data_IF_726797863500
#
_entry.id   IF_726797863500
#
_cell.length_a   1.000
_cell.length_b   1.000
_cell.length_c   1.000
_cell.angle_alpha   90.00
_cell.angle_beta   90.00
_cell.angle_gamma   90.00
#
_symmetry.space_group_name_H-M   'P 1'
#
loop_
_entity.id
_entity.type
_entity.pdbx_description
1 polymer ?
#
# COMPACT_ATOMS: atom_id res chain seq x y z
N UNK A 1 71.95 -73.73 3.64
CA UNK A 1 71.01 -73.10 2.43
C UNK A 1 70.43 -72.18 3.74
N UNK A 2 70.50 -70.79 3.11
CA UNK A 2 69.37 -69.50 3.66
C UNK A 2 68.80 -69.54 4.99
N UNK A 3 69.31 -68.42 5.89
CA UNK A 3 68.73 -66.71 5.95
C UNK A 3 67.28 -66.82 6.40
N UNK A 4 67.66 -65.80 7.19
CA UNK A 4 67.30 -65.07 7.62
C UNK A 4 67.30 -63.98 9.00
N UNK A 5 68.21 -62.91 9.32
CA UNK A 5 67.73 -62.48 10.19
C UNK A 5 66.28 -61.15 10.48
N UNK A 6 65.84 -60.94 11.71
CA UNK A 6 65.68 -59.82 12.00
C UNK A 6 64.80 -59.42 13.25
N UNK A 7 65.40 -59.15 14.81
CA UNK A 7 64.86 -57.68 14.72
C UNK A 7 63.73 -57.36 15.44
N UNK A 8 63.51 -56.86 16.91
CA UNK A 8 62.60 -56.40 17.85
C UNK A 8 61.75 -54.74 16.68
N UNK A 9 60.40 -55.47 16.46
CA UNK A 9 59.73 -53.43 16.55
C UNK A 9 59.33 -52.91 17.69
N UNK A 10 59.77 -51.72 18.11
CA UNK A 10 59.22 -50.95 18.78
C UNK A 10 58.08 -50.74 19.02
N UNK A 11 57.50 -50.42 20.30
CA UNK A 11 56.05 -49.67 21.16
C UNK A 11 56.48 -48.16 20.47
N UNK A 12 55.60 -47.66 19.51
CA UNK A 12 55.71 -45.90 19.58
C UNK A 12 54.55 -45.60 20.49
N UNK A 13 55.10 -44.72 20.62
CA UNK A 13 54.95 -43.64 21.67
C UNK A 13 53.09 -42.79 22.10
N UNK A 14 52.68 -42.66 23.31
CA UNK A 14 51.78 -41.71 23.37
C UNK A 14 51.76 -40.48 23.25
N UNK A 15 51.67 -39.56 22.01
CA UNK A 15 51.94 -37.92 21.96
C UNK A 15 51.27 -37.54 23.25
N UNK A 16 52.11 -36.35 23.32
CA UNK A 16 52.14 -35.37 24.66
C UNK A 16 50.78 -35.18 26.10
N UNK A 17 51.44 -35.66 27.33
CA UNK A 17 50.89 -35.69 28.47
C UNK A 17 50.91 -34.36 29.01
N UNK A 18 49.59 -33.90 28.22
CA UNK A 18 48.71 -32.26 28.37
C UNK A 18 49.31 -31.70 29.91
N UNK A 19 49.55 -31.27 30.63
CA UNK A 19 49.83 -30.94 32.08
C UNK A 19 47.90 -31.06 32.45
N UNK A 20 47.72 -31.33 33.56
CA UNK A 20 46.26 -30.98 34.45
C UNK A 20 45.83 -29.42 34.47
N UNK A 21 47.12 -28.33 34.84
CA UNK A 21 46.89 -27.15 34.26
C UNK A 21 46.67 -26.73 32.97
N UNK A 22 47.07 -27.35 31.99
CA UNK A 22 46.67 -26.93 30.36
C UNK A 22 45.54 -27.61 30.11
N UNK A 23 45.14 -28.88 30.62
CA UNK A 23 43.69 -29.19 30.23
C UNK A 23 42.69 -28.31 31.16
N UNK A 24 42.85 -28.29 31.99
CA UNK A 24 41.86 -26.81 32.71
C UNK A 24 42.03 -25.94 32.12
N UNK A 25 43.08 -24.95 31.49
CA UNK A 25 43.04 -23.68 31.04
C UNK A 25 42.16 -24.08 29.52
N UNK A 26 42.41 -25.27 29.04
CA UNK A 26 41.85 -25.67 27.97
C UNK A 26 40.11 -25.54 28.39
N UNK A 27 39.92 -26.35 29.11
CA UNK A 27 38.33 -26.24 29.45
C UNK A 27 37.62 -24.57 29.90
N UNK A 28 38.24 -23.86 30.68
CA UNK A 28 38.03 -22.53 30.85
C UNK A 28 37.87 -21.62 29.85
N UNK A 29 38.61 -22.07 29.17
CA UNK A 29 38.89 -21.14 27.76
C UNK A 29 37.85 -21.64 26.30
N UNK A 30 37.62 -22.72 26.30
CA UNK A 30 36.19 -23.39 26.05
C UNK A 30 35.02 -23.16 26.62
N UNK A 31 35.01 -23.21 27.71
CA UNK A 31 34.19 -22.41 28.68
C UNK A 31 33.16 -21.11 28.25
N UNK A 32 34.69 -20.46 28.33
CA UNK A 32 34.28 -18.67 28.20
C UNK A 32 33.75 -18.55 26.61
N UNK A 33 34.43 -19.42 26.04
CA UNK A 33 34.31 -19.40 24.12
C UNK A 33 32.54 -19.74 23.87
N UNK A 34 32.23 -20.47 24.65
CA UNK A 34 30.93 -21.27 24.33
C UNK A 34 29.73 -20.04 25.22
N UNK A 35 30.27 -19.54 26.17
CA UNK A 35 29.29 -18.44 27.22
C UNK A 35 29.30 -17.34 26.12
N UNK A 36 30.55 -16.69 25.47
CA UNK A 36 30.46 -15.76 24.87
C UNK A 36 29.95 -16.05 23.38
N UNK A 37 29.87 -16.83 22.65
CA UNK A 37 29.29 -17.63 21.76
C UNK A 37 27.63 -17.51 22.01
N UNK A 38 27.06 -17.98 23.00
CA UNK A 38 25.49 -17.64 23.56
C UNK A 38 24.98 -16.10 23.94
N UNK A 39 25.92 -15.64 24.90
CA UNK A 39 25.42 -14.53 25.74
C UNK A 39 25.34 -13.36 24.57
N UNK A 40 26.36 -13.42 22.72
CA UNK A 40 26.57 -12.10 22.34
C UNK A 40 24.53 -12.70 21.61
N UNK A 41 24.79 -13.47 20.96
CA UNK A 41 23.25 -13.78 19.93
C UNK A 41 22.04 -13.33 21.19
N UNK A 42 22.25 -14.27 22.28
CA UNK A 42 20.90 -14.11 23.11
C UNK A 42 21.11 -12.22 23.58
N UNK A 43 22.22 -11.73 23.72
CA UNK A 43 21.85 -10.36 23.89
C UNK A 43 21.44 -9.37 23.30
N UNK A 44 21.84 -9.83 21.72
CA UNK A 44 21.54 -9.03 20.47
C UNK A 44 19.91 -9.33 20.42
N UNK A 45 19.08 -10.58 20.87
CA UNK A 45 17.53 -10.81 20.55
C UNK A 45 17.16 -9.77 21.80
N UNK A 46 17.80 -9.77 22.92
CA UNK A 46 17.49 -9.05 23.97
C UNK A 46 17.25 -7.63 23.55
N UNK A 47 18.21 -6.96 23.17
CA UNK A 47 18.47 -5.78 23.11
C UNK A 47 17.24 -4.57 21.49
N UNK A 48 16.36 -5.74 21.21
CA UNK A 48 15.81 -5.49 19.72
C UNK A 48 14.37 -4.52 20.23
N UNK A 49 14.69 -3.36 20.08
CA UNK A 49 13.80 -2.12 20.68
C UNK A 49 12.64 -2.61 20.71
N UNK A 50 11.64 -2.48 21.60
CA UNK A 50 10.15 -2.82 21.57
C UNK A 50 9.48 -1.79 20.70
N UNK A 51 8.46 -2.62 19.29
CA UNK A 51 7.99 -1.82 18.49
C UNK A 51 7.34 -0.24 19.11
N UNK A 52 6.95 0.82 18.17
CA UNK A 52 6.60 1.63 18.65
C UNK A 52 5.07 1.50 18.88
N UNK A 53 4.26 2.25 19.47
CA UNK A 53 2.60 1.80 20.04
C UNK A 53 2.39 2.90 19.48
N UNK A 54 1.29 3.28 18.65
CA UNK A 54 0.65 3.67 17.40
C UNK A 54 -1.00 3.59 17.72
N UNK A 55 -1.74 5.17 17.56
CA UNK A 55 -3.17 4.79 17.94
C UNK A 55 -3.88 3.80 16.92
N UNK A 56 -3.29 3.95 15.23
CA UNK A 56 -3.84 3.52 14.27
C UNK A 56 -3.70 1.72 14.32
N UNK A 57 -4.48 0.97 13.15
CA UNK A 57 -4.25 -0.34 13.28
C UNK A 57 -3.05 -0.65 12.48
N UNK A 58 -2.54 -1.88 12.87
CA UNK A 58 -1.50 -2.17 12.35
C UNK A 58 -1.31 -2.95 11.43
N UNK A 59 -0.17 -3.56 10.67
CA UNK A 59 0.13 -3.62 9.49
C UNK A 59 -0.94 -5.26 9.25
N UNK A 60 -1.56 -4.92 7.88
CA UNK A 60 -2.28 -6.19 7.60
C UNK A 60 -1.84 -7.33 7.71
N UNK A 61 -1.85 -8.36 8.45
CA UNK A 61 -1.47 -9.89 8.54
C UNK A 61 -1.17 -10.46 7.00
N UNK A 62 0.16 -11.39 6.87
CA UNK A 62 0.96 -11.76 5.91
C UNK A 62 1.12 -10.45 4.51
N UNK A 63 1.39 -9.45 4.48
CA UNK A 63 1.19 -7.92 3.76
C UNK A 63 1.98 -8.35 2.63
N UNK A 64 3.31 -8.83 2.26
CA UNK A 64 4.14 -8.83 1.55
C UNK A 64 3.52 -10.09 0.49
N UNK A 65 2.70 -11.44 0.87
CA UNK A 65 2.31 -12.46 0.43
C UNK A 65 1.01 -12.21 -0.54
N UNK A 66 0.59 -11.05 0.48
CA UNK A 66 -1.07 -10.47 -0.63
C UNK A 66 -0.44 -9.56 -1.36
N UNK A 67 0.56 -8.68 -1.72
CA UNK A 67 0.93 -7.61 -2.59
C UNK A 67 1.47 -8.62 -3.24
N UNK A 68 2.37 -9.54 -3.34
CA UNK A 68 2.62 -10.12 -4.36
C UNK A 68 1.92 -11.23 -4.64
N UNK A 69 0.69 -11.87 -4.33
CA UNK A 69 -0.25 -12.49 -4.58
C UNK A 69 -1.19 -11.39 -5.52
N UNK A 70 -1.37 -10.43 -5.30
CA UNK A 70 -2.13 -9.53 -5.75
C UNK A 70 -1.40 -8.60 -7.37
N UNK A 71 -0.42 -8.34 -7.20
CA UNK A 71 0.47 -8.35 -8.45
C UNK A 71 0.72 -9.27 -9.32
N UNK A 72 1.01 -10.75 -9.14
CA UNK A 72 0.58 -11.86 -9.74
C UNK A 72 -0.53 -11.73 -10.17
N UNK A 73 -1.69 -11.67 -9.87
CA UNK A 73 -3.10 -11.89 -10.55
C UNK A 73 -3.56 -10.72 -10.97
N UNK A 74 -3.03 -9.10 -11.25
CA UNK A 74 -3.39 -8.26 -11.94
C UNK A 74 -2.26 -8.36 -13.60
N UNK A 75 -0.73 -8.86 -13.03
CA UNK A 75 -0.01 -8.88 -14.36
C UNK A 75 -0.47 -10.11 -15.01
N UNK A 76 -0.85 -11.21 -14.28
CA UNK A 76 -0.69 -12.52 -15.30
C UNK A 76 -2.34 -12.50 -15.65
N UNK A 77 -3.00 -12.37 -15.37
CA UNK A 77 -4.55 -12.59 -15.44
C UNK A 77 -5.64 -11.19 -15.44
N UNK A 78 -5.72 -9.97 -14.89
CA UNK A 78 -6.46 -8.97 -15.35
C UNK A 78 -6.02 -8.13 -16.59
N UNK A 79 -4.46 -7.83 -16.31
CA UNK A 79 -4.10 -7.36 -17.43
C UNK A 79 -2.43 -8.18 -17.88
N UNK A 80 -2.73 -9.31 -18.89
CA UNK A 80 -1.50 -9.87 -19.18
C UNK A 80 -0.39 -9.28 -20.42
N UNK A 81 -1.14 -8.13 -20.61
CA UNK A 81 -0.23 -7.34 -21.50
C UNK A 81 0.86 -6.33 -20.05
N UNK A 82 0.79 -6.44 -19.21
CA UNK A 82 1.96 -6.03 -18.14
C UNK A 82 2.75 -7.29 -17.48
N UNK A 83 2.27 -8.80 -18.29
CA UNK A 83 2.71 -9.93 -17.51
C UNK A 83 4.17 -9.66 -17.56
N UNK A 84 5.58 -9.01 -18.22
CA UNK A 84 6.70 -8.54 -18.30
C UNK A 84 7.09 -8.39 -17.24
N UNK A 85 6.16 -7.43 -16.25
CA UNK A 85 6.37 -6.78 -15.01
C UNK A 85 7.13 -8.10 -13.40
N UNK A 86 8.78 -7.60 -13.37
CA UNK A 86 8.95 -7.81 -11.94
C UNK A 86 8.10 -7.67 -10.84
N UNK A 87 7.25 -8.97 -10.34
CA UNK A 87 6.43 -8.97 -8.92
C UNK A 87 7.07 -8.77 -7.79
N UNK A 88 8.35 -9.46 -7.83
CA UNK A 88 9.52 -9.51 -6.64
C UNK A 88 9.98 -8.33 -6.39
N UNK A 89 11.02 -7.91 -7.58
CA UNK A 89 11.17 -6.48 -7.03
C UNK A 89 10.30 -5.74 -6.98
N UNK A 90 8.56 -5.77 -7.60
CA UNK A 90 7.87 -4.60 -7.28
C UNK A 90 7.64 -4.57 -5.84
N UNK A 91 7.36 -5.57 -5.08
CA UNK A 91 7.11 -5.64 -3.62
C UNK A 91 7.84 -5.58 -2.70
N UNK A 92 9.55 -5.98 -3.30
CA UNK A 92 10.38 -5.42 -2.69
C UNK A 92 11.07 -3.71 -2.83
N UNK A 93 10.32 -3.45 -3.75
CA UNK A 93 10.61 -2.04 -3.92
C UNK A 93 9.56 -1.12 -2.98
N UNK A 94 8.19 -1.42 -2.98
CA UNK A 94 6.87 -1.71 -2.34
C UNK A 94 7.18 -1.50 -0.20
N UNK A 95 8.31 -2.68 -0.45
CA UNK A 95 8.48 -2.78 1.42
C UNK A 95 9.51 -1.93 2.01
N UNK A 96 10.90 -1.78 0.99
CA UNK A 96 11.92 -1.01 1.06
C UNK A 96 11.37 0.27 1.14
N UNK A 97 10.24 1.02 0.60
CA UNK A 97 9.70 2.40 0.88
C UNK A 97 9.41 2.81 2.33
N UNK A 98 9.56 1.89 3.21
CA UNK A 98 8.96 2.05 4.63
C UNK A 98 9.62 1.38 5.76
N UNK A 99 9.87 0.12 5.62
CA UNK A 99 10.90 -0.75 6.25
C UNK A 99 12.04 0.22 6.58
N UNK A 100 12.08 -0.07 8.32
CA UNK A 100 13.36 0.46 9.12
C UNK A 100 13.75 1.98 8.40
N UNK A 101 12.62 2.58 8.60
CA UNK A 101 11.93 4.11 8.38
C UNK A 101 11.14 4.66 9.57
N UNK A 102 11.48 5.64 10.06
CA UNK A 102 10.31 6.41 11.30
C UNK A 102 9.19 6.50 10.02
N UNK A 103 8.35 5.66 10.84
CA UNK A 103 6.74 5.82 9.95
C UNK A 103 5.91 7.04 9.69
N UNK A 104 7.08 8.48 10.76
CA UNK A 104 5.87 9.20 10.33
C UNK A 104 7.01 10.66 9.48
N UNK A 105 7.92 9.76 9.43
CA UNK A 105 9.10 11.07 8.49
C UNK A 105 9.10 10.23 7.02
N UNK A 106 8.00 9.46 6.51
CA UNK A 106 7.63 9.30 4.71
C UNK A 106 7.85 10.80 4.06
N UNK A 107 8.28 10.19 3.02
CA UNK A 107 8.49 11.10 1.59
C UNK A 107 8.58 10.53 0.40
N UNK A 108 7.77 11.49 -0.78
CA UNK A 108 7.26 10.84 -1.91
C UNK A 108 8.58 10.29 -2.55
N UNK A 109 9.88 10.82 -2.30
CA UNK A 109 10.57 9.97 -2.72
C UNK A 109 11.37 8.54 -2.04
N UNK A 110 10.65 8.31 -0.68
CA UNK A 110 10.89 7.13 -0.97
C UNK A 110 9.90 5.72 -1.42
N UNK A 111 9.26 6.58 -2.00
CA UNK A 111 8.14 5.92 -2.86
C UNK A 111 8.72 5.65 -4.79
N UNK A 112 9.44 6.19 -4.84
CA UNK A 112 9.60 6.86 -6.28
C UNK A 112 10.31 5.69 -7.02
N UNK A 113 11.44 4.75 -6.40
CA UNK A 113 11.82 3.40 -6.77
C UNK A 113 10.84 2.32 -7.55
N UNK A 114 9.23 2.18 -6.68
CA UNK A 114 8.32 1.51 -6.89
C UNK A 114 7.24 2.42 -7.79
N UNK A 115 6.88 3.62 -7.83
CA UNK A 115 6.61 4.38 -9.12
C UNK A 115 7.10 3.99 -10.27
N UNK A 116 8.48 4.01 -10.51
CA UNK A 116 9.16 3.70 -11.74
C UNK A 116 9.32 2.14 -12.47
N UNK A 117 8.91 0.99 -11.50
CA UNK A 117 8.78 -0.49 -11.91
C UNK A 117 6.69 -0.46 -12.34
N UNK A 118 6.19 0.26 -11.23
CA UNK A 118 4.56 0.46 -11.59
C UNK A 118 3.77 1.29 -12.68
N UNK A 119 4.86 1.68 -13.58
CA UNK A 119 4.62 2.68 -14.63
C UNK A 119 2.98 1.71 -15.59
N UNK A 120 2.08 2.36 -15.47
CA UNK A 120 0.84 2.10 -16.49
C UNK A 120 0.14 2.83 -17.10
N UNK A 121 0.26 3.27 -18.11
CA UNK A 121 -0.40 3.46 -18.62
C UNK A 121 -2.34 3.56 -18.85
N UNK A 122 -3.25 4.85 -18.30
CA UNK A 122 -4.38 4.92 -18.67
C UNK A 122 -4.80 5.55 -19.41
N UNK A 123 -6.26 5.43 -20.18
CA UNK A 123 -6.20 5.28 -21.72
C UNK A 123 -7.48 7.06 -20.72
N UNK A 124 -7.37 7.80 -21.85
CA UNK A 124 -8.00 8.92 -21.93
C UNK A 124 -9.50 8.52 -21.88
N UNK A 125 -10.39 9.66 -21.45
CA UNK A 125 -11.82 9.50 -20.81
C UNK A 125 -12.12 8.19 -19.92
N UNK A 126 -11.01 7.62 -19.50
CA UNK A 126 -11.74 6.51 -18.73
C UNK A 126 -11.36 6.73 -17.61
N UNK A 127 -10.74 7.32 -17.10
CA UNK A 127 -10.20 7.73 -15.41
C UNK A 127 -11.71 8.28 -14.87
N UNK A 128 -11.80 7.60 -13.55
CA UNK A 128 -12.64 7.85 -12.66
C UNK A 128 -12.37 7.81 -10.96
N UNK A 129 -12.68 8.98 -10.71
CA UNK A 129 -11.88 9.31 -9.39
C UNK A 129 -13.39 8.82 -8.21
N UNK A 130 -13.00 9.15 -7.26
CA UNK A 130 -14.23 8.83 -6.07
C UNK A 130 -13.43 10.13 -4.89
N UNK A 131 -14.45 10.13 -3.66
CA UNK A 131 -14.53 10.53 -2.83
C UNK A 131 -15.20 10.43 -2.13
N UNK A 132 -15.06 9.55 -0.59
CA UNK A 132 -15.74 9.15 0.58
C UNK A 132 -16.70 8.04 -0.54
N UNK A 133 -16.89 7.01 -1.01
CA UNK A 133 -17.68 6.79 -2.10
C UNK A 133 -17.01 5.38 -2.94
N UNK A 134 -15.58 4.96 -2.30
CA UNK A 134 -14.69 4.17 -3.24
C UNK A 134 -15.54 2.72 -3.69
N UNK A 135 -16.45 1.95 -2.70
CA UNK A 135 -16.94 0.99 -2.80
C UNK A 135 -18.43 0.65 -4.26
N UNK A 136 -18.53 2.14 -4.06
CA UNK A 136 -19.79 2.35 -5.56
C UNK A 136 -19.31 2.59 -6.43
N UNK A 137 -17.76 2.79 -6.72
CA UNK A 137 -16.60 3.54 -7.63
C UNK A 137 -16.29 2.08 -7.80
N UNK A 138 -16.09 1.53 -7.24
CA UNK A 138 -15.36 0.09 -7.42
C UNK A 138 -16.17 -0.76 -8.12
N UNK A 139 -17.67 -1.40 -7.75
CA UNK A 139 -18.45 -1.86 -8.02
C UNK A 139 -19.03 -1.03 -9.53
N UNK A 140 -18.87 -0.07 -9.48
CA UNK A 140 -18.77 0.32 -10.97
C UNK A 140 -18.37 -0.13 -12.16
N UNK A 141 -16.84 0.27 -11.78
CA UNK A 141 -15.70 -0.37 -12.21
C UNK A 141 -15.77 -1.94 -12.92
N UNK A 142 -16.06 -2.15 -11.81
CA UNK A 142 -16.24 -4.09 -12.07
C UNK A 142 -17.16 -4.19 -13.21
N UNK A 143 -18.66 -3.63 -13.52
CA UNK A 143 -19.37 -3.46 -14.42
C UNK A 143 -19.28 -3.07 -15.47
N UNK A 144 -18.05 -2.15 -15.24
CA UNK A 144 -17.25 -0.98 -16.72
C UNK A 144 -16.63 -0.75 -16.47
N UNK A 145 -15.81 -1.82 -17.21
CA UNK A 145 -14.34 -2.54 -17.15
C UNK A 145 -13.49 -1.75 -17.70
N UNK A 146 -14.30 -0.51 -19.03
CA UNK A 146 -13.56 0.26 -19.24
C UNK A 146 -12.69 1.85 -18.87
N UNK A 147 -13.82 1.29 -17.53
CA UNK A 147 -12.92 2.66 -16.77
C UNK A 147 -12.50 2.48 -15.80
N UNK A 148 -11.14 3.72 -15.15
CA UNK A 148 -10.35 2.90 -14.17
C UNK A 148 -10.77 3.98 -13.02
N UNK A 149 -10.74 3.33 -11.85
CA UNK A 149 -10.19 4.12 -10.88
C UNK A 149 -8.37 4.16 -9.98
N UNK A 150 -7.99 4.71 -9.32
CA UNK A 150 -6.58 4.51 -9.05
C UNK A 150 -6.46 2.95 -8.59
N UNK A 151 -7.37 1.96 -7.88
CA UNK A 151 -7.51 0.83 -8.14
C UNK A 151 -7.81 -0.46 -8.62
N UNK A 152 -8.26 0.36 -9.48
CA UNK A 152 -7.98 -0.29 -10.67
C UNK A 152 -6.58 -0.81 -11.89
N UNK A 153 -5.44 0.32 -11.02
CA UNK A 153 -4.19 0.38 -11.53
C UNK A 153 -3.98 -0.81 -11.26
N UNK A 154 -2.42 -1.06 -11.37
CA UNK A 154 -1.79 -1.91 -10.71
C UNK A 154 -1.44 -2.10 -9.22
N UNK A 155 -0.42 -0.26 -8.91
CA UNK A 155 -0.50 -0.10 -7.86
C UNK A 155 -1.17 -0.10 -6.56
N UNK A 156 -2.30 0.81 -7.31
CA UNK A 156 -3.52 0.65 -6.73
C UNK A 156 -3.93 -0.34 -6.28
N UNK A 157 -4.36 -1.28 -7.28
CA UNK A 157 -4.86 -3.30 -7.13
C UNK A 157 -3.87 -3.62 -6.00
N UNK A 158 -3.17 -4.14 -6.13
CA UNK A 158 -1.98 -4.01 -5.22
C UNK A 158 -2.35 -3.55 -3.31
N UNK A 159 -2.51 -2.41 -2.95
CA UNK A 159 -2.50 -1.95 -1.92
C UNK A 159 -4.36 -1.28 -1.40
N UNK A 160 -4.85 -2.12 -2.36
CA UNK A 160 -6.53 -1.39 -1.95
C UNK A 160 -6.84 -2.22 -0.61
N UNK A 161 -7.51 -1.60 0.32
CA UNK A 161 -7.84 -2.02 1.36
C UNK A 161 -6.25 -2.23 2.62
N UNK A 162 -5.15 -2.20 2.25
CA UNK A 162 -4.00 -2.49 3.16
C UNK A 162 -3.58 -1.64 4.47
N UNK A 163 -3.17 -2.11 5.39
CA UNK A 163 -2.79 -1.32 5.74
C UNK A 163 -1.01 -1.77 6.06
N UNK A 164 -0.31 -0.19 6.78
CA UNK A 164 1.39 -0.84 6.57
C UNK A 164 1.96 0.32 7.43
N UNK A 165 3.27 0.04 8.38
CA UNK A 165 4.25 0.64 9.04
C UNK A 165 5.54 -0.31 9.02
N UNK A 166 6.41 0.56 9.10
CA UNK A 166 7.86 0.13 9.87
C UNK A 166 7.99 0.63 10.78
N UNK A 167 9.02 0.39 11.71
CA UNK A 167 9.74 1.07 12.42
C UNK A 167 11.09 1.46 12.73
N UNK A 168 11.58 2.88 12.57
CA UNK A 168 13.04 2.91 12.65
C UNK A 168 14.21 2.66 12.81
N UNK A 169 14.11 1.83 14.00
CA UNK A 169 14.81 0.68 14.22
C UNK A 169 14.93 -1.01 14.27
N UNK A 170 13.60 -1.31 13.51
CA UNK A 170 13.42 -2.34 12.83
C UNK A 170 13.53 -2.85 11.24
N UNK A 171 14.10 -4.23 10.43
CA UNK A 171 13.50 -4.65 9.42
C UNK A 171 12.43 -5.32 9.75
N UNK A 172 11.50 -5.58 10.59
CA UNK A 172 10.55 -5.72 10.67
C UNK A 172 9.23 -5.29 10.60
N UNK A 173 7.94 -5.82 10.02
CA UNK A 173 6.80 -4.30 9.85
C UNK A 173 5.96 -4.47 10.99
N UNK A 174 5.39 -3.49 11.46
CA UNK A 174 4.41 -2.89 12.76
C UNK A 174 3.25 -4.05 12.73
N UNK A 175 2.58 -4.79 13.16
CA UNK A 175 1.95 -5.39 13.10
C UNK A 175 0.45 -5.16 14.35
N UNK A 176 1.04 -4.62 15.44
CA UNK A 176 0.17 -4.49 16.26
C UNK A 176 -0.68 -2.54 15.98
N UNK A 177 0.61 -1.71 15.55
CA UNK A 177 -0.16 -0.21 15.24
C UNK A 177 0.43 0.16 14.62
N UNK A 178 -0.17 1.20 13.92
CA UNK A 178 0.49 2.22 12.85
C UNK A 178 -0.11 3.44 13.09
N UNK A 179 0.83 4.43 12.95
CA UNK A 179 0.55 5.97 13.04
C UNK A 179 -1.00 6.63 12.58
N UNK A 180 -1.56 6.79 13.09
CA UNK A 180 -3.01 7.19 13.00
C UNK A 180 -2.69 8.80 12.27
N UNK A 181 -3.53 8.92 11.17
CA UNK A 181 -3.28 10.66 9.71
C UNK A 181 -3.63 11.88 10.58
N UNK A 182 -4.65 11.72 11.57
CA UNK A 182 -4.93 12.52 12.63
C UNK A 182 -4.53 12.65 13.65
N UNK A 183 -4.41 11.47 14.59
CA UNK A 183 -3.79 11.44 16.23
C UNK A 183 -2.35 11.10 16.25
N UNK A 184 -1.59 10.73 15.31
CA UNK A 184 -0.32 10.38 15.31
C UNK A 184 0.59 11.83 14.47
N UNK A 185 0.66 11.37 13.44
CA UNK A 185 0.98 12.03 12.29
C UNK A 185 0.39 12.19 10.38
N UNK A 186 0.04 13.44 10.02
CA UNK A 186 -0.24 13.35 8.42
C UNK A 186 0.83 12.64 7.40
N UNK A 187 2.30 12.95 7.80
CA UNK A 187 3.19 12.43 7.15
C UNK A 187 4.12 10.77 7.28
N UNK A 188 2.56 9.77 7.78
CA UNK A 188 2.67 8.60 7.85
C UNK A 188 3.20 8.01 6.63
N UNK A 189 3.55 6.35 6.26
CA UNK A 189 4.29 5.98 5.02
C UNK A 189 2.75 5.29 4.64
N UNK A 190 1.74 5.12 5.05
CA UNK A 190 0.17 4.89 4.08
C UNK A 190 -0.11 6.11 3.74
N UNK A 191 -0.27 7.08 4.74
CA UNK A 191 -0.72 8.60 3.66
C UNK A 191 0.06 9.19 2.55
N UNK A 192 1.52 8.87 2.97
CA UNK A 192 2.33 9.22 1.93
C UNK A 192 2.06 8.67 0.25
N UNK A 193 2.28 7.43 0.73
CA UNK A 193 2.15 6.12 -0.65
C UNK A 193 0.75 6.65 -1.16
N UNK A 194 -0.91 6.81 -0.46
CA UNK A 194 -1.89 7.11 -1.58
C UNK A 194 -1.45 8.39 -2.28
N UNK A 195 -1.15 9.43 -1.12
CA UNK A 195 -0.89 10.69 -1.80
C UNK A 195 -0.35 10.86 -3.50
N UNK A 196 1.27 9.83 -3.21
CA UNK A 196 1.76 9.81 -3.88
C UNK A 196 1.52 8.85 -5.51
N UNK A 197 0.54 8.07 -5.26
CA UNK A 197 -0.18 7.40 -6.44
C UNK A 197 -1.39 8.53 -6.64
N UNK A 198 -1.88 9.12 -5.82
CA UNK A 198 -3.16 10.01 -6.31
C UNK A 198 -2.67 10.50 -7.06
N UNK A 199 -1.32 11.66 -6.96
CA UNK A 199 -1.22 13.25 -7.47
C UNK A 199 -0.55 11.73 -9.43
N UNK A 200 0.14 10.85 -9.38
CA UNK A 200 0.18 10.61 -10.97
C UNK A 200 -0.68 10.28 -11.24
N UNK A 201 -1.90 9.24 -10.50
CA UNK A 201 -3.23 9.34 -11.00
C UNK A 201 -3.89 10.20 -12.22
N UNK A 202 -3.49 11.62 -11.24
CA UNK A 202 -4.14 13.06 -11.59
C UNK A 202 -3.37 12.99 -12.45
N UNK A 203 -2.07 13.52 -12.53
CA UNK A 203 -1.14 14.17 -13.91
C UNK A 203 -1.09 13.16 -15.18
N UNK A 204 -1.32 11.77 -14.94
CA UNK A 204 -1.44 11.11 -16.02
C UNK A 204 -2.99 11.01 -16.94
N UNK A 205 -4.21 11.83 -15.75
CA UNK A 205 -5.66 11.95 -16.46
C UNK A 205 -5.62 12.62 -17.46
N UNK A 206 -6.15 12.28 -18.79
CA UNK A 206 -6.19 13.10 -19.77
C UNK A 206 -8.23 13.23 -20.08
N UNK A 207 -8.49 13.93 -21.31
CA UNK A 207 -9.85 13.83 -21.58
C UNK A 207 -10.88 14.25 -20.83
N UNK A 208 -12.23 13.81 -20.87
CA UNK A 208 -13.18 14.04 -19.76
C UNK A 208 -12.79 12.80 -18.44
N UNK A 209 -12.60 13.36 -17.28
CA UNK A 209 -11.99 12.85 -15.75
C UNK A 209 -13.60 12.81 -15.43
N UNK A 210 -14.19 11.76 -14.57
CA UNK A 210 -15.34 11.31 -13.69
C UNK A 210 -14.95 11.62 -12.16
N UNK A 211 -15.52 11.87 -11.17
CA UNK A 211 -15.37 11.18 -9.95
C UNK A 211 -16.69 10.80 -9.45
N UNK A 212 -16.89 10.02 -8.57
CA UNK A 212 -17.62 9.14 -7.67
C UNK A 212 -18.19 10.34 -6.33
N UNK A 213 -18.79 10.89 -6.12
CA UNK A 213 -18.79 12.06 -4.94
C UNK A 213 -19.69 11.10 -3.53
N UNK A 214 -20.00 11.38 -2.09
CA UNK A 214 -20.73 10.91 -1.84
C UNK A 214 -22.02 12.05 -1.31
N UNK A 215 -23.27 11.95 -1.58
CA UNK A 215 -23.66 13.09 -1.76
C UNK A 215 -25.03 12.85 -0.10
N UNK A 216 -24.85 11.60 0.26
CA UNK A 216 -25.36 11.10 1.67
C UNK A 216 -24.85 11.56 3.03
N UNK A 217 -23.87 12.31 2.88
CA UNK A 217 -22.88 13.44 3.61
C UNK A 217 -23.28 14.41 3.30
N UNK A 218 -23.02 15.36 4.88
CA UNK A 218 -22.15 16.61 5.09
C UNK A 218 -20.95 16.93 4.15
N UNK A 219 -20.38 17.89 3.40
CA UNK A 219 -19.30 18.39 2.60
C UNK A 219 -18.73 17.51 1.38
N UNK A 220 -19.82 16.84 0.71
CA UNK A 220 -19.78 16.21 -0.20
C UNK A 220 -18.20 15.86 -0.73
N UNK A 221 -17.56 17.39 -1.27
CA UNK A 221 -16.55 17.63 -0.99
C UNK A 221 -15.55 18.35 -0.19
N UNK A 222 -14.48 17.93 0.08
CA UNK A 222 -14.00 18.19 0.85
C UNK A 222 -12.17 18.74 0.32
N UNK A 223 -12.17 19.90 0.44
CA UNK A 223 -10.45 20.42 0.43
C UNK A 223 -9.56 19.64 0.96
N UNK A 224 -9.42 19.08 2.07
CA UNK A 224 -8.72 18.67 3.03
C UNK A 224 -8.66 16.88 2.50
N UNK A 225 -10.23 16.48 1.79
CA UNK A 225 -9.62 15.10 1.13
C UNK A 225 -8.16 14.68 0.43
N UNK A 226 -7.96 13.80 0.10
CA UNK A 226 -7.26 13.10 -1.02
C UNK A 226 -7.36 13.84 -2.25
N UNK A 227 -8.68 13.21 -2.66
CA UNK A 227 -9.23 13.78 -4.02
C UNK A 227 -9.41 15.39 -3.87
N UNK A 228 -9.45 16.48 -2.65
CA UNK A 228 -9.76 17.47 -2.88
C UNK A 228 -8.30 18.19 -2.80
N UNK A 229 -6.91 18.10 -2.19
CA UNK A 229 -6.08 18.62 -1.70
C UNK A 229 -5.17 18.00 -2.81
N UNK A 230 -4.95 16.22 -3.17
CA UNK A 230 -3.66 16.38 -4.38
C UNK A 230 -4.25 16.01 -5.50
N UNK A 231 -5.48 15.21 -5.75
CA UNK A 231 -6.33 15.17 -7.41
C UNK A 231 -6.20 16.44 -7.98
N UNK A 232 -7.28 16.83 -7.49
CA UNK A 232 -7.86 18.31 -8.37
C UNK A 232 -6.53 18.81 -8.61
N UNK A 233 -6.08 19.39 -7.84
CA UNK A 233 -4.87 20.12 -7.85
C UNK A 233 -3.70 19.43 -8.71
N UNK A 234 -3.51 18.71 -9.07
CA UNK A 234 -2.86 17.73 -9.78
C UNK A 234 -3.07 17.48 -11.50
N UNK A 235 -4.83 17.55 -11.55
CA UNK A 235 -5.11 17.43 -12.87
C UNK A 235 -4.56 19.19 -13.71
N UNK A 236 -3.97 18.33 -15.11
CA UNK A 236 -3.35 18.98 -16.18
C UNK A 236 -4.17 19.85 -16.70
N UNK A 237 -4.96 21.05 -17.21
CA UNK A 237 -5.76 21.58 -18.29
C UNK A 237 -5.41 21.57 -19.15
N UNK A 238 -4.37 21.59 -19.64
CA UNK A 238 -3.96 20.91 -21.49
C UNK A 238 -4.09 19.49 -21.74
N UNK A 239 -3.83 19.04 -20.91
CA UNK A 239 -4.72 17.48 -20.93
C UNK A 239 -6.54 16.90 -20.72
N UNK A 240 -6.71 17.38 -19.51
CA UNK A 240 -8.20 17.38 -18.77
C UNK A 240 -8.79 18.63 -19.22
N UNK A 241 -10.19 18.49 -20.40
CA UNK A 241 -10.92 19.34 -20.63
C UNK A 241 -12.10 19.76 -19.61
N UNK A 242 -12.55 18.58 -19.25
CA UNK A 242 -14.07 18.06 -18.06
C UNK A 242 -13.60 17.22 -16.82
N UNK A 243 -14.20 17.68 -16.10
CA UNK A 243 -14.47 16.68 -14.90
C UNK A 243 -16.12 16.69 -14.62
N UNK A 244 -16.61 15.64 -14.17
CA UNK A 244 -17.68 14.93 -14.31
C UNK A 244 -18.10 14.51 -12.93
N UNK A 245 -19.07 14.79 -12.24
CA UNK A 245 -19.09 14.59 -10.96
C UNK A 245 -20.35 13.92 -10.78
N UNK A 246 -20.39 13.07 -10.03
CA UNK A 246 -21.99 11.82 -9.62
C UNK A 246 -22.14 12.06 -8.47
N UNK A 247 -22.70 12.94 -8.06
CA UNK A 247 -23.06 12.99 -6.58
C UNK A 247 -24.24 12.07 -6.02
N UNK A 248 -23.78 11.49 -5.63
CA UNK A 248 -24.66 9.87 -5.49
C UNK A 248 -25.25 9.81 -3.66
N UNK A 249 -26.43 9.28 -4.20
CA UNK A 249 -27.11 9.21 -2.63
C UNK A 249 -27.08 7.74 -2.64
N UNK A 250 -26.90 7.52 -1.23
CA UNK A 250 -27.48 5.95 -0.57
C UNK A 250 -28.94 5.81 -0.45
N UNK A 251 -29.42 4.70 -1.00
CA UNK A 251 -30.69 4.36 -0.46
C UNK A 251 -31.66 4.65 0.25
N UNK A 252 -32.66 5.60 0.86
CA UNK A 252 -33.09 5.76 2.11
C UNK A 252 -32.74 6.74 2.71
N UNK A 253 -31.28 7.44 2.46
CA UNK A 253 -30.74 8.45 3.43
C UNK A 253 -31.26 9.83 3.69
N UNK A 254 -31.39 10.13 4.64
CA UNK A 254 -32.02 11.74 5.40
C UNK A 254 -31.33 12.92 4.87
N UNK A 255 -30.26 12.50 4.79
CA UNK A 255 -29.01 13.97 4.78
C UNK A 255 -28.69 13.78 3.11
N UNK A 256 -28.62 15.10 2.16
CA UNK A 256 -28.28 15.03 1.01
C UNK A 256 -27.81 16.32 0.55
N UNK A 257 -26.10 16.66 0.42
CA UNK A 257 -25.62 17.52 -0.31
C UNK A 257 -26.04 17.21 -1.44
N UNK A 258 -25.90 17.79 -2.70
CA UNK A 258 -26.35 17.59 -3.83
C UNK A 258 -25.30 18.37 -4.78
N UNK A 259 -25.27 18.57 -6.08
CA UNK A 259 -25.08 19.72 -7.37
C UNK A 259 -25.31 20.57 -6.81
N UNK A 260 -26.05 21.35 -6.26
CA UNK A 260 -26.34 22.73 -6.07
C UNK A 260 -25.88 22.80 -4.75
N UNK A 261 -25.29 22.04 -3.63
CA UNK A 261 -24.70 22.16 -2.44
C UNK A 261 -23.20 23.11 -2.20
N UNK A 262 -22.82 24.22 -1.51
CA UNK A 262 -22.22 24.66 -1.26
C UNK A 262 -20.70 24.25 -1.48
N UNK A 263 -20.70 23.11 -1.29
CA UNK A 263 -18.98 22.27 -0.97
C UNK A 263 -18.79 21.97 -2.84
N UNK A 264 -20.08 21.13 -3.31
CA UNK A 264 -19.91 21.58 -4.70
C UNK A 264 -19.68 22.48 -5.97
N UNK A 265 -20.70 23.41 -5.48
CA UNK A 265 -19.90 24.71 -5.92
C UNK A 265 -18.29 25.30 -5.95
N UNK A 266 -18.14 24.87 -4.35
CA UNK A 266 -16.82 25.33 -4.40
C UNK A 266 -15.77 24.57 -5.08
N UNK A 267 -15.66 23.11 -5.64
CA UNK A 267 -14.91 22.30 -6.18
C UNK A 267 -15.28 23.05 -7.76
N UNK A 268 -16.72 23.46 -8.08
CA UNK A 268 -16.83 24.21 -9.43
C UNK A 268 -15.54 25.31 -9.49
N UNK A 269 -15.86 25.84 -8.70
CA UNK A 269 -15.10 27.56 -8.62
C UNK A 269 -13.65 27.31 -8.68
N UNK A 270 -12.38 26.04 -7.85
CA UNK A 270 -11.68 25.45 -8.21
C UNK A 270 -11.18 25.14 -9.56
N UNK A 271 -12.03 24.92 -10.76
CA UNK A 271 -12.11 23.66 -11.57
C UNK A 271 -11.95 24.89 -12.47
N UNK A 272 -12.99 26.01 -12.16
CA UNK A 272 -12.83 27.32 -13.01
C UNK A 272 -12.05 27.92 -13.40
N UNK A 273 -11.26 28.35 -11.99
CA UNK A 273 -9.66 29.00 -12.10
C UNK A 273 -8.50 27.92 -12.96
N UNK A 274 -8.72 26.54 -12.89
CA UNK A 274 -7.83 26.43 -13.33
C UNK A 274 -8.41 25.94 -15.29
N UNK A 275 -9.04 26.27 -15.59
CA UNK A 275 -8.94 26.33 -17.03
C UNK A 275 -10.09 25.16 -17.37
N UNK A 276 -10.40 24.22 -16.05
CA UNK A 276 -11.10 22.74 -16.06
C UNK A 276 -12.62 22.99 -16.37
N UNK A 277 -13.61 22.49 -17.44
CA UNK A 277 -15.05 22.62 -17.32
C UNK A 277 -15.42 21.78 -16.43
N UNK A 278 -16.39 22.12 -15.35
CA UNK A 278 -17.17 20.82 -14.70
C UNK A 278 -18.42 21.11 -15.01
N UNK A 279 -19.02 19.89 -14.61
CA UNK A 279 -20.84 19.17 -14.95
C UNK A 279 -20.46 18.46 -13.46
N UNK A 280 -22.16 18.28 -13.43
CA UNK A 280 -22.61 17.87 -12.26
C UNK A 280 -23.72 16.99 -12.49
N UNK A 281 -23.80 15.81 -12.00
CA UNK A 281 -25.60 15.23 -11.88
C UNK A 281 -25.63 14.37 -10.61
N UNK A 282 -26.51 15.04 -10.04
CA UNK A 282 -26.87 14.19 -8.85
C UNK A 282 -27.96 12.41 -9.50
N UNK A 283 -27.15 11.31 -9.00
CA UNK A 283 -27.77 9.99 -8.91
C UNK A 283 -27.66 9.35 -10.45
N UNK A 284 -26.27 9.96 -10.70
CA UNK A 284 -25.98 9.30 -12.16
C UNK A 284 -26.52 7.78 -12.03
N UNK A 285 -27.59 7.79 -13.31
CA UNK A 285 -27.97 6.29 -13.71
C UNK A 285 -27.60 5.22 -13.48
N UNK A 286 -26.84 4.85 -14.20
CA UNK A 286 -25.79 3.56 -14.46
C UNK A 286 -25.21 2.89 -12.65
N UNK A 287 -25.10 4.17 -11.75
CA UNK A 287 -24.99 3.94 -10.68
C UNK A 287 -25.73 3.41 -9.77
N UNK A 288 -27.25 4.36 -10.10
CA UNK A 288 -28.11 4.19 -9.26
C UNK A 288 -28.62 3.17 -8.86
N UNK A 289 -28.72 2.37 -10.61
CA UNK A 289 -29.00 0.61 -10.88
C UNK A 289 -28.34 0.09 -10.40
N UNK A 290 -26.93 -0.27 -10.06
CA UNK A 290 -25.86 -0.75 -9.09
C UNK A 290 -26.63 -0.66 -7.55
N UNK A 291 -26.80 0.63 -7.00
CA UNK A 291 -27.52 0.71 -5.86
C UNK A 291 -28.56 0.21 -5.58
N UNK A 292 -29.47 0.04 -6.12
CA UNK A 292 -30.29 -0.63 -6.62
C UNK A 292 -30.93 -2.31 -6.61
N UNK A 293 -29.53 -2.91 -7.36
CA UNK A 293 -29.65 -4.38 -6.93
C UNK A 293 -29.53 -4.70 -5.59
N UNK A 294 -28.37 -3.73 -5.08
CA UNK A 294 -28.54 -4.41 -3.50
C UNK A 294 -29.62 -3.68 -2.89
N UNK A 295 -30.88 -3.17 -2.99
CA UNK A 295 -31.79 -2.55 -2.60
C UNK A 295 -33.16 -2.80 -3.65
N UNK A 296 -33.55 -4.03 -3.70
CA UNK A 296 -34.44 -4.57 -4.61
C UNK A 296 -35.78 -3.64 -4.06
N UNK A 297 -36.44 -3.76 -3.20
CA UNK A 297 -37.48 -3.72 -2.38
C UNK A 297 -37.90 -2.36 -2.29
N UNK A 298 -36.78 -1.40 -2.20
CA UNK A 298 -36.63 0.05 -2.02
C UNK A 298 -37.62 0.81 -2.78
N UNK A 299 -38.87 1.74 -2.24
CA UNK A 299 -39.75 2.16 -3.45
C UNK A 299 -38.90 3.39 -4.30
N UNK A 300 -37.64 3.67 -3.71
CA UNK A 300 -36.99 4.16 -4.94
C UNK A 300 -36.16 4.08 -6.25
N UNK A 301 -36.39 2.13 -6.11
CA UNK A 301 -35.77 1.27 -7.06
C UNK A 301 -37.07 0.56 -8.07
N UNK A 302 -38.31 1.16 -7.74
CA UNK A 302 -39.23 0.36 -8.48
C UNK A 302 -39.13 0.65 -10.14
N UNK A 303 -38.50 2.19 -10.24
CA UNK A 303 -38.48 2.55 -11.95
C UNK A 303 -37.44 1.84 -12.68
N UNK A 304 -36.73 0.99 -11.84
CA UNK A 304 -35.59 0.46 -12.26
C UNK A 304 -35.44 -0.90 -12.33
N UNK A 305 -36.50 -2.12 -11.63
CA UNK A 305 -36.82 -2.86 -11.95
C UNK A 305 -38.27 -3.26 -13.13
#
# INVERSE_FOLDING_TARGET
MANHRFSSVSEEEPCCNISKKTQICLCVFFGLLIAVIIAVPVGILMWRPPLKQWKGEGTTAHLYEILLGRCYTYTQIVRPELGHKDCQKIVKAFTKAFLSKDPCSSTEQDYQPLMELTDEPVPCNKTLFWSKSSELAHDYTRVRQDMFTLEDTLLGYMADGLKWCGDPGSSEMNYHSCPDWREDCSNNSFSVFWNTVSKRFAEDACGVVHVVLNGSIRNTFDERSTFGRVEVFNLHPEKVNRLQAWVMHDIGSVHSDSCSSSSINNLKQILKRRSITFSCQNNYRPIRLLQCVKNPGHSSCGSYI
#
